data_IF_659792208142
#
_entry.id   IF_659792208142
#
_cell.length_a   1.000
_cell.length_b   1.000
_cell.length_c   1.000
_cell.angle_alpha   90.00
_cell.angle_beta   90.00
_cell.angle_gamma   90.00
#
_symmetry.space_group_name_H-M   'P 1'
#
loop_
_entity.id
_entity.type
_entity.pdbx_description
1 polymer ?
#
# COMPACT_ATOMS: atom_id res chain seq x y z
N UNK A 1 43.50 95.23 -8.32
CA UNK A 1 43.74 95.52 -6.92
C UNK A 1 42.92 93.76 -6.99
N UNK A 2 43.72 92.98 -6.39
CA UNK A 2 43.68 91.38 -6.40
C UNK A 2 42.21 90.58 -5.52
N UNK A 3 41.62 90.06 -6.48
CA UNK A 3 40.14 89.34 -5.86
C UNK A 3 40.96 88.11 -5.88
N UNK A 4 41.03 87.65 -4.39
CA UNK A 4 41.35 85.89 -4.64
C UNK A 4 40.00 84.59 -5.04
N UNK A 5 40.80 84.18 -5.82
CA UNK A 5 39.21 82.82 -5.67
C UNK A 5 39.79 81.39 -4.89
N UNK A 6 38.37 81.68 -4.57
CA UNK A 6 38.27 80.17 -3.38
C UNK A 6 38.01 78.94 -4.56
N UNK A 7 38.51 78.01 -4.39
CA UNK A 7 38.44 76.89 -4.94
C UNK A 7 37.38 75.98 -3.88
N UNK A 8 36.09 75.84 -4.68
CA UNK A 8 35.14 75.09 -4.02
C UNK A 8 35.68 73.16 -4.15
N UNK A 9 35.59 72.61 -3.36
CA UNK A 9 35.91 71.38 -4.04
C UNK A 9 34.41 70.38 -3.62
N UNK A 10 33.91 70.13 -5.05
CA UNK A 10 32.63 69.97 -5.15
C UNK A 10 32.75 67.59 -4.25
N UNK A 11 32.11 67.49 -3.75
CA UNK A 11 32.11 66.50 -3.37
C UNK A 11 30.98 65.50 -3.93
N UNK A 12 31.36 65.06 -5.14
CA UNK A 12 30.09 64.05 -5.62
C UNK A 12 30.20 62.97 -4.65
N UNK A 13 28.90 62.72 -3.47
CA UNK A 13 28.19 61.55 -2.80
C UNK A 13 27.75 60.78 -4.16
N UNK A 14 28.40 59.28 -4.64
CA UNK A 14 27.59 58.23 -5.48
C UNK A 14 26.96 57.51 -4.33
N UNK A 15 25.50 57.75 -4.21
CA UNK A 15 24.70 56.90 -3.45
C UNK A 15 24.44 55.29 -4.50
N UNK A 16 24.85 54.76 -3.96
CA UNK A 16 24.40 53.63 -4.80
C UNK A 16 23.30 52.88 -4.27
N UNK A 17 22.22 52.14 -5.31
CA UNK A 17 20.90 51.85 -4.60
C UNK A 17 21.22 50.56 -4.25
N UNK A 18 21.43 50.26 -3.07
CA UNK A 18 21.14 48.61 -2.78
C UNK A 18 20.12 47.85 -2.70
N UNK A 19 20.19 47.03 -4.15
CA UNK A 19 18.95 46.50 -4.47
C UNK A 19 18.94 45.27 -3.44
N UNK A 20 18.31 45.30 -2.80
CA UNK A 20 18.16 43.79 -1.37
C UNK A 20 16.99 43.12 -2.53
N UNK A 21 17.71 42.36 -3.45
CA UNK A 21 16.82 41.01 -3.97
C UNK A 21 16.56 40.23 -2.59
N UNK A 22 15.48 40.28 -2.11
CA UNK A 22 14.67 39.29 -1.24
C UNK A 22 14.20 37.71 -2.27
N UNK A 23 15.63 37.33 -1.98
CA UNK A 23 14.87 35.79 -2.40
C UNK A 23 13.78 35.03 -1.86
N UNK A 24 12.61 35.67 -1.83
CA UNK A 24 11.83 34.50 -1.43
C UNK A 24 11.51 33.28 -2.24
N UNK A 25 12.27 32.55 -2.28
CA UNK A 25 12.00 30.91 -3.14
C UNK A 25 10.67 30.41 -2.07
N UNK A 26 9.66 30.61 -3.37
CA UNK A 26 8.38 29.54 -2.71
C UNK A 26 9.26 28.51 -2.28
N UNK A 27 8.76 27.75 -1.08
CA UNK A 27 8.85 26.67 -0.71
C UNK A 27 7.31 26.54 -0.71
N UNK A 28 6.91 25.91 -1.87
CA UNK A 28 6.00 24.59 -2.06
C UNK A 28 6.40 23.73 -1.56
N UNK A 29 6.08 23.01 -0.44
CA UNK A 29 6.56 21.37 -0.09
C UNK A 29 4.67 21.07 -1.08
N UNK A 30 5.77 20.89 -1.84
CA UNK A 30 4.70 20.03 -2.98
C UNK A 30 4.34 18.28 -2.16
N UNK A 31 3.57 18.41 -1.34
CA UNK A 31 2.48 17.39 -1.02
C UNK A 31 2.81 16.14 -2.06
N UNK A 32 3.52 15.17 -1.84
CA UNK A 32 3.10 14.27 -2.94
C UNK A 32 1.99 13.79 -1.97
N UNK A 33 0.72 13.25 -2.88
CA UNK A 33 -0.20 12.74 -3.12
C UNK A 33 0.24 11.00 -2.74
N UNK A 34 -0.32 10.17 -1.71
CA UNK A 34 0.26 8.77 -2.11
C UNK A 34 -0.95 8.22 -2.59
N UNK A 35 -0.02 7.72 -3.53
CA UNK A 35 -1.56 6.89 -4.62
C UNK A 35 -0.98 5.49 -3.72
N UNK A 36 -2.45 4.67 -3.29
CA UNK A 36 -2.55 3.40 -3.10
C UNK A 36 -2.29 2.40 -3.82
N UNK A 37 -1.50 1.44 -4.15
CA UNK A 37 -1.14 0.17 -5.40
C UNK A 37 -2.84 0.25 -5.84
N UNK A 38 -3.86 -0.14 -5.09
CA UNK A 38 -5.25 -0.24 -5.81
C UNK A 38 -5.69 0.86 -6.59
N UNK A 39 -5.10 2.28 -6.14
CA UNK A 39 -5.82 3.32 -7.28
C UNK A 39 -5.03 3.15 -8.74
N UNK A 40 -3.77 2.46 -9.14
CA UNK A 40 -3.14 2.95 -9.98
C UNK A 40 -3.39 1.37 -10.73
N UNK A 41 -4.83 1.71 -11.05
CA UNK A 41 -5.10 0.97 -12.27
C UNK A 41 -4.88 0.20 -13.25
N UNK A 42 -4.29 1.84 -14.31
CA UNK A 42 -3.85 1.49 -15.46
C UNK A 42 -2.58 1.17 -15.36
N UNK A 43 -1.94 1.01 -14.26
CA UNK A 43 -0.79 -0.26 -14.20
C UNK A 43 -1.07 -1.89 -13.50
N UNK A 44 -2.29 -1.56 -13.28
CA UNK A 44 -2.64 -3.30 -12.56
C UNK A 44 -3.46 -4.17 -13.59
N UNK A 45 -4.24 -3.17 -14.59
CA UNK A 45 -5.03 -4.30 -15.60
C UNK A 45 -4.19 -4.68 -16.94
N UNK A 46 -3.31 -3.93 -16.78
CA UNK A 46 -2.70 -4.60 -18.46
C UNK A 46 -1.93 -6.37 -17.76
N UNK A 47 -1.52 -6.31 -16.37
CA UNK A 47 -0.99 -7.84 -15.67
C UNK A 47 -2.26 -8.52 -15.69
N UNK A 48 -2.69 -8.33 -15.43
CA UNK A 48 -4.07 -9.17 -14.62
C UNK A 48 -5.13 -9.72 -16.20
N UNK A 49 -4.82 -8.58 -17.11
CA UNK A 49 -6.40 -8.77 -18.16
C UNK A 49 -6.08 -10.24 -18.81
N UNK A 50 -7.36 -10.88 -19.30
CA UNK A 50 -7.36 -12.24 -19.79
C UNK A 50 -6.56 -13.46 -19.02
N UNK A 51 -6.71 -13.01 -17.48
CA UNK A 51 -5.74 -13.84 -16.86
C UNK A 51 -6.98 -14.44 -15.74
N UNK A 52 -6.81 -15.93 -15.00
CA UNK A 52 -7.64 -16.61 -14.06
C UNK A 52 -7.36 -15.52 -12.72
N UNK A 53 -7.60 -14.70 -11.84
CA UNK A 53 -7.28 -14.09 -10.86
C UNK A 53 -8.15 -14.96 -9.94
N UNK A 54 -7.06 -14.19 -8.56
CA UNK A 54 -7.49 -14.73 -7.37
C UNK A 54 -7.29 -13.79 -6.60
N UNK A 55 -7.96 -13.51 -5.41
CA UNK A 55 -7.58 -12.05 -5.00
C UNK A 55 -7.46 -12.66 -3.19
N UNK A 56 -6.57 -11.53 -2.31
CA UNK A 56 -6.19 -11.85 -1.17
C UNK A 56 -6.57 -10.39 -0.57
N UNK A 57 -7.97 -10.00 -0.28
CA UNK A 57 -8.66 -9.01 0.25
C UNK A 57 -9.77 -9.26 1.20
N UNK A 58 -9.55 -7.79 2.21
CA UNK A 58 -10.76 -7.52 3.48
C UNK A 58 -11.27 -5.98 2.52
N UNK A 59 -12.19 -5.86 3.67
CA UNK A 59 -12.75 -4.54 4.04
C UNK A 59 -11.93 -3.45 3.64
N UNK A 60 -10.68 -3.32 4.02
CA UNK A 60 -9.55 -1.99 3.08
C UNK A 60 -9.43 -2.10 1.80
N UNK A 61 -9.76 -3.16 1.33
CA UNK A 61 -9.57 -2.95 0.04
C UNK A 61 -10.22 -2.21 -1.05
N UNK A 62 -9.83 -1.07 -1.08
CA UNK A 62 -10.83 -0.16 -1.73
C UNK A 62 -10.23 0.66 -2.92
N UNK A 63 -10.90 0.68 -3.99
CA UNK A 63 -11.10 1.82 -5.08
C UNK A 63 -11.77 3.17 -4.97
N UNK A 64 -10.96 4.41 -4.22
CA UNK A 64 -12.10 5.26 -4.31
C UNK A 64 -12.94 4.80 -2.65
N UNK A 65 -14.57 4.64 -2.95
CA UNK A 65 -15.36 4.03 -2.51
C UNK A 65 -15.89 2.96 -2.66
N UNK A 66 -15.46 2.12 -4.17
CA UNK A 66 -15.67 0.44 -4.33
C UNK A 66 -15.04 -0.29 -4.11
N UNK A 67 -15.44 -1.53 -3.26
CA UNK A 67 -14.00 -2.27 -3.13
C UNK A 67 -13.63 -2.74 -4.62
N UNK A 68 -12.41 -3.41 -4.40
CA UNK A 68 -11.62 -3.85 -5.74
C UNK A 68 -11.71 -4.74 -5.75
N UNK A 69 -12.65 -6.02 -5.57
CA UNK A 69 -13.07 -7.01 -6.31
C UNK A 69 -14.44 -6.48 -6.98
N UNK A 70 -15.12 -5.16 -6.67
CA UNK A 70 -16.75 -4.62 -7.49
C UNK A 70 -15.75 -4.42 -8.53
N UNK A 71 -14.67 -3.33 -8.60
CA UNK A 71 -13.94 -2.34 -9.17
C UNK A 71 -13.46 -3.46 -10.23
N UNK A 72 -13.23 -4.34 -10.30
CA UNK A 72 -12.03 -5.04 -11.11
C UNK A 72 -13.19 -6.16 -12.15
N UNK A 73 -14.46 -6.54 -11.14
CA UNK A 73 -15.36 -6.66 -12.24
C UNK A 73 -15.75 -5.90 -13.48
N UNK A 74 -15.69 -4.57 -12.96
CA UNK A 74 -16.63 -3.41 -13.89
C UNK A 74 -15.54 -3.60 -15.17
N UNK A 75 -14.45 -3.60 -15.04
CA UNK A 75 -13.74 -3.79 -15.74
C UNK A 75 -13.56 -5.64 -16.66
N UNK A 76 -14.13 -6.31 -16.46
CA UNK A 76 -14.58 -7.42 -16.87
C UNK A 76 -13.41 -8.61 -16.81
N UNK A 77 -12.80 -8.08 -15.54
CA UNK A 77 -11.81 -9.41 -15.23
C UNK A 77 -12.06 -10.23 -14.53
N UNK A 78 -11.33 -11.52 -14.45
CA UNK A 78 -11.84 -13.01 -14.30
C UNK A 78 -11.37 -13.29 -13.08
N UNK A 79 -11.96 -12.35 -12.39
CA UNK A 79 -12.23 -13.24 -10.93
C UNK A 79 -12.31 -14.13 -10.16
N UNK A 80 -11.90 -15.24 -9.71
CA UNK A 80 -12.09 -16.70 -9.89
C UNK A 80 -12.20 -17.65 -8.32
N UNK A 81 -11.60 -16.64 -7.47
CA UNK A 81 -11.43 -16.81 -6.05
C UNK A 81 -11.52 -15.37 -5.29
N UNK A 82 -11.70 -15.88 -4.37
CA UNK A 82 -11.53 -14.95 -3.15
C UNK A 82 -10.98 -15.56 -2.25
N UNK A 83 -9.71 -14.75 -1.36
CA UNK A 83 -9.23 -15.47 -0.37
C UNK A 83 -9.43 -14.30 0.88
N UNK A 84 -9.49 -14.93 2.35
CA UNK A 84 -10.22 -13.76 3.43
C UNK A 84 -9.08 -14.23 4.12
N UNK A 85 -8.16 -13.14 4.79
CA UNK A 85 -7.83 -13.29 5.72
C UNK A 85 -9.01 -12.86 7.21
N UNK A 86 -7.99 -12.75 8.07
CA UNK A 86 -8.47 -12.43 9.39
C UNK A 86 -9.88 -11.29 9.83
N UNK A 87 -10.50 -11.37 10.33
CA UNK A 87 -11.88 -10.60 10.33
C UNK A 87 -12.87 -10.93 8.72
N UNK A 88 -12.47 -11.87 7.64
CA UNK A 88 -13.54 -12.17 6.53
C UNK A 88 -13.43 -11.01 5.42
N UNK A 89 -13.79 -11.15 4.45
CA UNK A 89 -13.76 -10.83 2.89
C UNK A 89 -14.51 -9.32 3.07
N UNK A 90 -15.40 -8.84 4.12
CA UNK A 90 -16.57 -7.58 4.25
C UNK A 90 -16.08 -7.65 5.52
N UNK A 91 -15.20 -7.96 6.24
CA UNK A 91 -14.93 -7.04 7.34
C UNK A 91 -16.17 -7.48 8.21
N UNK A 92 -16.77 -8.43 8.47
CA UNK A 92 -17.90 -9.15 9.32
C UNK A 92 -17.61 -10.30 10.52
N UNK A 93 -16.73 -10.08 10.27
CA UNK A 93 -16.40 -11.14 11.63
C UNK A 93 -15.15 -10.88 12.61
N UNK A 94 -15.45 -11.07 13.80
CA UNK A 94 -14.92 -10.22 14.73
C UNK A 94 -13.46 -11.12 15.42
N UNK A 95 -12.96 -10.41 15.64
CA UNK A 95 -10.79 -10.94 16.11
C UNK A 95 -11.16 -11.94 16.72
N UNK A 96 -10.44 -13.12 15.96
CA UNK A 96 -10.29 -14.17 16.69
C UNK A 96 -11.74 -15.19 16.33
N UNK A 97 -12.14 -14.74 15.42
CA UNK A 97 -13.55 -15.61 14.89
C UNK A 97 -13.67 -16.61 13.50
N UNK A 98 -14.09 -17.45 14.22
CA UNK A 98 -13.69 -18.52 12.95
C UNK A 98 -14.34 -18.27 11.31
N UNK A 99 -13.56 -17.82 10.45
CA UNK A 99 -14.00 -17.13 9.12
C UNK A 99 -14.27 -18.44 8.05
N UNK A 100 -15.31 -18.83 7.54
CA UNK A 100 -15.91 -19.99 6.92
C UNK A 100 -15.51 -19.92 5.55
N UNK A 101 -15.25 -21.04 4.62
CA UNK A 101 -15.37 -20.78 3.43
C UNK A 101 -16.81 -20.61 3.00
N UNK A 102 -17.48 -19.49 1.82
CA UNK A 102 -18.48 -18.89 1.78
C UNK A 102 -18.64 -18.80 0.18
N UNK A 103 -19.63 -18.13 -0.11
CA UNK A 103 -19.85 -17.59 -1.52
C UNK A 103 -20.26 -15.79 -1.38
N UNK A 104 -19.56 -15.04 -1.88
CA UNK A 104 -20.21 -13.64 -1.70
C UNK A 104 -21.21 -13.35 -2.66
N UNK A 105 -21.95 -13.22 -1.80
CA UNK A 105 -23.90 -13.11 -2.11
C UNK A 105 -23.58 -11.98 -3.21
N UNK A 106 -22.71 -10.81 -3.37
CA UNK A 106 -23.10 -10.28 -4.11
C UNK A 106 -22.31 -10.28 -5.69
N UNK A 107 -21.43 -11.45 -5.94
CA UNK A 107 -20.71 -11.59 -6.68
C UNK A 107 -21.05 -12.80 -7.34
N UNK A 108 -21.23 -13.75 -6.46
CA UNK A 108 -21.24 -15.35 -6.42
C UNK A 108 -20.03 -15.86 -6.70
N UNK A 109 -18.72 -15.53 -6.04
CA UNK A 109 -17.37 -15.73 -5.87
C UNK A 109 -16.88 -16.53 -4.91
N UNK A 110 -16.30 -17.37 -5.13
CA UNK A 110 -16.10 -18.52 -3.62
C UNK A 110 -15.22 -17.80 -2.80
N UNK A 111 -15.56 -17.92 -1.73
CA UNK A 111 -14.91 -17.08 -0.85
C UNK A 111 -13.69 -18.35 -0.08
N UNK A 112 -12.75 -18.57 0.36
CA UNK A 112 -12.10 -19.45 0.84
C UNK A 112 -11.03 -18.46 1.76
N UNK A 113 -11.39 -18.99 3.45
CA UNK A 113 -10.84 -18.59 4.51
C UNK A 113 -9.44 -18.91 4.88
N UNK A 114 -8.43 -18.28 4.67
CA UNK A 114 -6.96 -18.43 5.23
C UNK A 114 -6.58 -17.54 6.54
N UNK A 115 -8.08 -17.81 7.67
CA UNK A 115 -7.95 -17.54 8.95
C UNK A 115 -8.63 -18.88 10.29
N UNK A 116 -7.73 -19.27 10.77
CA UNK A 116 -8.38 -20.37 11.41
C UNK A 116 -7.47 -21.79 11.34
N UNK A 117 -7.69 -22.71 10.79
CA UNK A 117 -7.55 -24.16 10.69
C UNK A 117 -6.34 -24.09 9.60
N UNK A 118 -6.89 -23.45 8.53
CA UNK A 118 -5.80 -23.09 7.04
C UNK A 118 -5.49 -21.67 7.06
N UNK A 119 -4.35 -21.56 6.98
CA UNK A 119 -3.65 -20.54 6.98
C UNK A 119 -2.91 -19.84 5.39
N UNK A 120 -2.60 -21.01 4.36
CA UNK A 120 -2.31 -20.79 3.41
C UNK A 120 -2.72 -21.65 2.54
N UNK A 121 -3.49 -20.56 0.98
CA UNK A 121 -3.59 -21.56 -0.29
C UNK A 121 -3.28 -23.12 -0.27
N UNK A 122 -3.84 -24.35 -0.30
CA UNK A 122 -3.72 -25.38 -0.99
C UNK A 122 -3.27 -25.19 -2.46
N UNK A 123 -2.49 -26.33 -3.04
CA UNK A 123 -3.03 -26.37 -4.40
C UNK A 123 -3.64 -26.49 -5.20
N UNK A 124 -4.85 -26.96 -4.47
CA UNK A 124 -6.05 -27.00 -5.44
C UNK A 124 -7.03 -25.86 -5.05
N UNK A 125 -6.37 -24.78 -3.62
CA UNK A 125 -7.42 -23.52 -4.28
C UNK A 125 -6.68 -23.13 -4.93
N UNK A 126 -5.22 -22.75 -5.81
CA UNK A 126 -4.71 -22.27 -7.00
C UNK A 126 -4.60 -23.11 -7.96
N UNK A 127 -5.51 -24.15 -7.89
CA UNK A 127 -5.91 -24.83 -9.53
C UNK A 127 -6.99 -23.35 -10.48
N UNK A 128 -6.37 -23.47 -11.72
CA UNK A 128 -7.13 -22.73 -12.48
C UNK A 128 -7.13 -21.21 -11.77
N UNK A 129 -6.13 -20.80 -11.42
CA UNK A 129 -5.71 -19.27 -11.21
C UNK A 129 -4.18 -18.80 -11.98
N UNK A 130 -4.00 -17.94 -12.78
CA UNK A 130 -3.38 -17.87 -13.33
C UNK A 130 -1.93 -16.89 -12.48
N UNK A 131 -2.76 -15.63 -11.69
CA UNK A 131 -1.71 -14.47 -11.09
C UNK A 131 -2.82 -14.64 -9.61
N UNK A 132 -2.30 -13.96 -8.50
CA UNK A 132 -2.72 -14.23 -7.38
C UNK A 132 -2.38 -12.37 -6.81
N UNK A 133 -3.87 -11.34 -6.96
CA UNK A 133 -3.60 -10.28 -6.34
C UNK A 133 -3.59 -10.15 -4.82
N UNK A 134 -2.95 -9.49 -4.35
CA UNK A 134 -3.00 -8.98 -2.83
C UNK A 134 -3.42 -7.62 -2.21
N UNK A 135 -4.42 -7.45 -1.80
CA UNK A 135 -4.74 -5.93 -1.55
C UNK A 135 -4.84 -5.88 0.02
N UNK A 136 -4.54 -5.62 1.15
CA UNK A 136 -4.59 -5.42 2.69
C UNK A 136 -3.83 -4.63 3.53
N UNK A 137 -4.81 -3.33 3.78
CA UNK A 137 -3.90 -2.55 4.47
C UNK A 137 -3.38 -3.14 6.02
N UNK A 138 -2.28 -3.27 5.85
CA UNK A 138 -1.02 -3.28 7.19
C UNK A 138 -1.33 -1.86 8.27
N UNK A 139 -1.28 -2.26 8.77
CA UNK A 139 -1.09 -1.49 10.42
C UNK A 139 0.39 -0.82 11.23
N UNK A 140 1.05 -1.65 10.37
CA UNK A 140 2.59 -1.60 10.64
C UNK A 140 2.99 -1.90 12.24
N UNK A 141 2.14 -3.40 13.15
CA UNK A 141 2.36 -3.91 14.19
C UNK A 141 2.24 -5.56 13.72
N UNK A 142 3.64 -5.54 14.15
CA UNK A 142 3.98 -7.10 13.92
C UNK A 142 2.94 -8.14 14.39
N UNK A 143 2.06 -8.03 15.18
CA UNK A 143 0.81 -9.22 15.83
C UNK A 143 0.49 -8.85 15.31
N UNK A 144 -0.26 -7.87 14.17
CA UNK A 144 -1.54 -8.30 13.03
C UNK A 144 -1.10 -9.70 12.29
N UNK A 145 -2.27 -9.99 11.91
CA UNK A 145 -2.03 -11.59 10.90
C UNK A 145 -1.66 -11.16 9.84
N UNK A 146 -1.60 -9.90 9.21
CA UNK A 146 -2.14 -9.60 7.68
C UNK A 146 -0.75 -9.66 7.23
N UNK A 147 0.28 -9.76 7.67
CA UNK A 147 1.59 -10.01 6.95
C UNK A 147 1.60 -11.45 7.30
N UNK A 148 1.42 -11.98 8.33
CA UNK A 148 1.74 -13.40 7.96
C UNK A 148 1.07 -14.47 7.18
N UNK A 149 -0.55 -13.67 6.78
CA UNK A 149 -1.07 -14.30 5.87
C UNK A 149 -0.50 -14.03 4.32
N UNK A 150 0.52 -12.45 4.43
CA UNK A 150 0.91 -12.66 2.99
C UNK A 150 2.35 -13.11 2.81
N UNK A 151 3.25 -13.72 3.92
CA UNK A 151 3.90 -14.69 4.40
C UNK A 151 3.75 -15.78 3.63
N UNK A 152 2.71 -16.53 4.02
CA UNK A 152 1.99 -17.97 3.86
C UNK A 152 1.62 -17.99 2.07
N UNK A 153 0.80 -16.62 1.56
CA UNK A 153 0.56 -16.62 0.21
C UNK A 153 1.42 -16.16 -0.57
N UNK A 154 3.04 -15.80 -0.30
CA UNK A 154 4.25 -15.74 -0.61
C UNK A 154 4.36 -17.60 -0.86
N UNK A 155 4.61 -18.08 0.04
CA UNK A 155 5.20 -19.83 -0.03
C UNK A 155 3.87 -20.13 -1.18
N UNK A 156 2.66 -19.94 -0.72
CA UNK A 156 1.71 -20.97 -1.64
C UNK A 156 1.99 -20.61 -2.95
N UNK A 157 2.86 -19.39 -3.88
CA UNK A 157 2.10 -18.78 -4.96
C UNK A 157 3.81 -19.75 -5.13
N UNK A 158 4.47 -19.32 -4.64
CA UNK A 158 6.29 -20.34 -5.10
C UNK A 158 6.21 -21.45 -5.43
N UNK A 159 5.72 -22.46 -4.63
CA UNK A 159 5.24 -23.69 -4.66
C UNK A 159 4.58 -24.02 -5.65
N UNK A 160 3.39 -23.02 -6.42
CA UNK A 160 2.41 -23.52 -7.58
C UNK A 160 3.03 -22.93 -8.81
N UNK A 161 3.94 -22.35 -8.79
CA UNK A 161 4.92 -21.51 -9.91
C UNK A 161 3.82 -20.56 -10.06
N UNK A 162 2.98 -19.64 -9.52
CA UNK A 162 1.64 -18.31 -9.59
C UNK A 162 2.40 -17.25 -9.99
N UNK A 163 2.23 -16.32 -10.23
CA UNK A 163 2.21 -14.98 -10.20
C UNK A 163 1.67 -14.19 -8.53
N UNK A 164 2.52 -13.45 -7.94
CA UNK A 164 2.26 -12.48 -7.24
C UNK A 164 1.81 -11.06 -6.80
N UNK A 165 1.11 -10.17 -7.17
CA UNK A 165 1.31 -8.89 -7.14
C UNK A 165 0.51 -8.41 -6.05
N UNK A 166 1.33 -7.32 -5.45
CA UNK A 166 1.35 -6.62 -4.39
C UNK A 166 0.78 -5.76 -4.25
N UNK A 167 -0.95 -5.01 -4.20
CA UNK A 167 -1.08 -3.69 -4.24
C UNK A 167 -0.56 -2.99 -2.76
N UNK A 168 0.50 -2.07 -2.95
CA UNK A 168 1.52 -1.55 -1.98
C UNK A 168 0.17 -0.80 -1.04
N UNK A 169 0.32 -0.70 -0.10
CA UNK A 169 -0.55 0.74 0.90
C UNK A 169 0.42 1.49 1.72
N UNK A 170 0.15 2.92 1.97
CA UNK A 170 0.92 3.15 2.79
C UNK A 170 0.62 2.74 4.82
N UNK A 171 1.94 1.96 5.46
CA UNK A 171 2.14 2.04 6.54
C UNK A 171 2.00 3.02 7.48
N UNK A 172 1.07 3.09 8.07
CA UNK A 172 0.21 4.12 8.83
C UNK A 172 1.67 4.68 10.06
N UNK A 173 2.23 3.53 10.55
CA UNK A 173 3.71 3.30 11.22
C UNK A 173 4.92 3.52 10.79
N UNK A 174 4.69 3.80 9.55
CA UNK A 174 5.99 3.35 8.65
C UNK A 174 7.31 4.95 8.81
N UNK A 175 6.67 5.55 9.72
CA UNK A 175 7.51 6.68 10.11
C UNK A 175 8.95 6.44 11.05
N UNK A 176 8.76 5.22 11.90
CA UNK A 176 9.76 4.78 12.94
C UNK A 176 9.32 3.20 12.81
N UNK A 177 10.84 2.54 13.62
CA UNK A 177 10.86 1.01 14.01
C UNK A 177 11.22 1.10 15.39
N UNK A 178 9.99 0.06 16.12
CA UNK A 178 10.49 -0.29 17.22
C UNK A 178 10.38 -1.36 17.99
N UNK A 179 10.91 -1.86 19.15
CA UNK A 179 10.78 -3.22 19.62
C UNK A 179 12.08 -4.29 19.45
N UNK A 180 12.16 -5.28 20.10
CA UNK A 180 13.13 -6.17 19.51
C UNK A 180 12.64 -6.98 18.53
N UNK A 181 13.72 -7.38 17.68
CA UNK A 181 13.28 -8.64 16.65
C UNK A 181 12.89 -9.61 17.34
N UNK A 182 11.83 -10.14 16.38
CA UNK A 182 11.33 -11.67 16.96
C UNK A 182 12.06 -12.78 16.65
N UNK A 183 12.41 -13.57 18.20
CA UNK A 183 13.07 -14.54 18.23
C UNK A 183 12.30 -15.50 17.38
N UNK A 184 13.18 -16.60 17.05
CA UNK A 184 12.35 -18.01 16.23
C UNK A 184 11.70 -18.98 17.20
N UNK A 185 12.20 -18.62 18.91
CA UNK A 185 11.44 -19.42 19.87
C UNK A 185 9.90 -19.05 19.76
N UNK A 186 9.81 -17.61 19.55
CA UNK A 186 8.87 -16.84 19.84
C UNK A 186 7.68 -16.70 18.28
N UNK A 187 8.00 -17.52 17.44
CA UNK A 187 7.51 -17.77 16.04
C UNK A 187 5.87 -18.30 16.08
N UNK A 188 5.35 -17.88 15.59
CA UNK A 188 3.82 -18.07 15.52
C UNK A 188 2.97 -17.03 14.40
N UNK A 189 1.99 -17.85 14.55
CA UNK A 189 0.97 -17.02 13.34
C UNK A 189 0.74 -15.73 13.13
N UNK A 190 0.74 -14.85 14.45
CA UNK A 190 1.16 -13.46 15.28
C UNK A 190 2.31 -12.64 15.15
N UNK A 191 3.31 -13.80 14.19
CA UNK A 191 4.33 -13.31 14.15
C UNK A 191 5.24 -14.35 13.72
N UNK A 192 5.64 -14.53 12.14
CA UNK A 192 5.81 -15.77 11.13
C UNK A 192 7.78 -14.90 10.97
N UNK A 193 7.73 -13.62 10.68
CA UNK A 193 8.97 -12.99 10.21
C UNK A 193 9.75 -12.67 11.21
N UNK A 194 10.79 -12.66 11.68
CA UNK A 194 12.15 -11.98 12.15
C UNK A 194 11.76 -10.53 12.17
N UNK A 195 11.36 -9.85 12.45
CA UNK A 195 11.21 -8.45 12.03
C UNK A 195 11.30 -7.48 14.11
N UNK A 196 10.78 -6.44 13.82
CA UNK A 196 11.01 -5.62 15.37
C UNK A 196 9.42 -5.27 15.58
#
# INVERSE_FOLDING_TARGET
MFVAMNKGILISILVLPFYLQSCSAPSTIQKSEIICGAEQLEKLLPLIREKNVALLVNQTSVVGLTHLVDTLLTYNIKVKKIFAPEHGFRGSADAGEHVRDSIDEKTKIKIISLYGDKKKPSTDDLKNIDVVVFDVQDVGARFYTFISTLHYLLEACAENNKQLIVLDRPNPNGWYVDGPVLKKEFQSFVGVDPIP
#
